data_IF_026803136171
#
_entry.id   IF_026803136171
#
_cell.length_a   1.000
_cell.length_b   1.000
_cell.length_c   1.000
_cell.angle_alpha   90.00
_cell.angle_beta   90.00
_cell.angle_gamma   90.00
#
_symmetry.space_group_name_H-M   'P 1'
#
loop_
_entity.id
_entity.type
_entity.pdbx_description
1 polymer ?
#
# COMPACT_ATOMS: atom_id res chain seq x y z
N UNK A 1 -13.98 10.48 -21.63
CA UNK A 1 -14.09 12.12 -21.32
C UNK A 1 -13.07 12.35 -20.29
N UNK A 2 -12.50 13.14 -19.64
CA UNK A 2 -11.61 13.69 -18.08
C UNK A 2 -12.71 13.21 -16.98
N UNK A 3 -13.81 14.19 -17.86
CA UNK A 3 -14.76 13.82 -16.16
C UNK A 3 -15.43 12.54 -16.16
N UNK A 4 -15.44 11.83 -17.20
CA UNK A 4 -15.51 10.37 -16.99
C UNK A 4 -14.86 9.20 -16.21
N UNK A 5 -13.02 10.01 -16.67
CA UNK A 5 -12.59 9.13 -16.11
C UNK A 5 -11.92 10.01 -14.38
N UNK A 6 -12.55 10.68 -13.97
CA UNK A 6 -12.17 11.36 -12.50
C UNK A 6 -14.13 10.76 -12.03
N UNK A 7 -15.25 10.45 -12.33
CA UNK A 7 -16.00 10.36 -11.83
C UNK A 7 -15.83 8.24 -11.46
N UNK A 8 -14.94 7.88 -12.63
CA UNK A 8 -15.01 6.37 -12.34
C UNK A 8 -13.34 6.20 -11.25
N UNK A 9 -12.93 7.42 -10.85
CA UNK A 9 -11.90 7.38 -9.85
C UNK A 9 -12.68 7.45 -8.66
N UNK A 10 -13.11 8.14 -8.38
CA UNK A 10 -14.26 8.61 -7.37
C UNK A 10 -15.41 7.36 -6.73
N UNK A 11 -15.34 6.35 -7.60
CA UNK A 11 -16.16 5.03 -7.65
C UNK A 11 -15.34 4.03 -7.35
N UNK A 12 -14.22 4.31 -7.32
CA UNK A 12 -13.09 3.21 -7.00
C UNK A 12 -12.44 2.34 -7.99
N UNK A 13 -12.88 2.46 -9.54
CA UNK A 13 -12.20 2.58 -10.48
C UNK A 13 -11.01 3.08 -11.32
N UNK A 14 -10.17 2.66 -10.84
CA UNK A 14 -8.32 2.90 -11.42
C UNK A 14 -7.95 2.62 -12.65
N UNK A 15 -8.83 1.67 -13.12
CA UNK A 15 -8.33 1.66 -14.82
C UNK A 15 -8.99 2.29 -15.68
N UNK A 16 -9.41 3.32 -15.52
CA UNK A 16 -9.88 4.21 -16.76
C UNK A 16 -8.46 5.20 -17.02
N UNK A 17 -8.36 5.52 -17.56
CA UNK A 17 -7.33 6.82 -18.36
C UNK A 17 -7.79 7.47 -19.42
N UNK A 18 -8.07 8.74 -19.63
CA UNK A 18 -8.00 9.75 -20.37
C UNK A 18 -7.01 9.46 -21.66
N UNK A 19 -7.77 9.16 -22.64
CA UNK A 19 -7.41 8.53 -23.91
C UNK A 19 -7.35 9.88 -24.87
N UNK A 20 -8.43 10.79 -24.52
CA UNK A 20 -8.87 11.92 -25.62
C UNK A 20 -7.45 12.51 -26.25
N UNK A 21 -7.34 13.38 -27.20
CA UNK A 21 -6.16 14.24 -27.85
C UNK A 21 -6.59 15.59 -27.58
N UNK A 22 -5.87 16.26 -27.02
CA UNK A 22 -5.95 17.26 -26.36
C UNK A 22 -4.53 18.08 -26.33
N UNK A 23 -3.99 19.72 -26.75
CA UNK A 23 -3.03 20.14 -26.76
C UNK A 23 -3.05 21.06 -25.05
N UNK A 24 -1.81 21.76 -25.68
CA UNK A 24 -1.92 22.87 -24.41
C UNK A 24 -1.58 22.66 -22.67
N UNK A 25 -2.92 23.83 -22.28
CA UNK A 25 -3.53 23.48 -21.05
C UNK A 25 -3.85 21.92 -20.56
N UNK A 26 -4.83 21.67 -21.51
CA UNK A 26 -5.67 20.75 -21.76
C UNK A 26 -4.94 19.38 -21.42
N UNK A 27 -3.60 19.49 -22.14
CA UNK A 27 -2.66 18.09 -22.40
C UNK A 27 -1.90 17.81 -21.09
N UNK A 28 -1.94 18.91 -20.39
CA UNK A 28 -1.48 19.21 -18.80
C UNK A 28 -2.51 18.60 -18.00
N UNK A 29 -3.51 18.92 -17.99
CA UNK A 29 -4.33 18.46 -16.99
C UNK A 29 -4.67 16.93 -17.23
N UNK A 30 -4.53 16.47 -18.87
CA UNK A 30 -4.81 14.87 -18.74
C UNK A 30 -3.55 14.36 -18.02
N UNK A 31 -2.48 14.43 -18.69
CA UNK A 31 -1.35 13.99 -17.81
C UNK A 31 -1.23 14.14 -16.24
N UNK A 32 -1.49 15.04 -15.65
CA UNK A 32 -1.82 15.38 -14.16
C UNK A 32 -2.89 14.35 -14.05
N UNK A 33 -4.21 13.95 -14.20
CA UNK A 33 -5.12 12.77 -13.93
C UNK A 33 -4.66 11.50 -14.09
N UNK A 34 -4.17 11.33 -15.34
CA UNK A 34 -3.32 9.73 -15.48
C UNK A 34 -2.61 9.80 -14.47
N UNK A 35 -1.81 10.36 -14.31
CA UNK A 35 -0.42 10.31 -13.22
C UNK A 35 -1.02 10.01 -11.90
N UNK A 36 -2.27 10.44 -11.54
CA UNK A 36 -2.53 10.57 -10.24
C UNK A 36 -3.28 8.75 -10.21
N UNK A 37 -4.27 8.41 -11.61
CA UNK A 37 -4.67 6.97 -11.56
C UNK A 37 -3.61 6.38 -11.30
N UNK A 38 -2.45 6.44 -11.71
CA UNK A 38 -1.52 5.33 -11.89
C UNK A 38 -1.00 5.43 -10.63
N UNK A 39 -1.00 6.62 -9.72
CA UNK A 39 -0.36 6.73 -8.05
C UNK A 39 -1.24 5.91 -7.56
N UNK A 40 -2.58 5.93 -7.58
CA UNK A 40 -3.91 5.42 -6.75
C UNK A 40 -3.66 4.15 -6.94
N UNK A 41 -3.58 3.36 -8.97
CA UNK A 41 -3.54 2.23 -8.73
C UNK A 41 -2.40 1.45 -7.97
N UNK A 42 -1.37 1.92 -8.36
CA UNK A 42 0.31 1.22 -7.80
C UNK A 42 0.14 1.46 -6.09
N UNK A 43 -0.82 2.42 -5.34
CA UNK A 43 -0.82 2.29 -3.97
C UNK A 43 -1.91 1.31 -3.53
N UNK A 44 -3.46 1.29 -4.14
CA UNK A 44 -4.10 0.23 -3.76
C UNK A 44 -3.62 -1.22 -4.25
N UNK A 45 -2.70 -1.93 -5.06
CA UNK A 45 -2.21 -2.93 -5.30
C UNK A 45 -1.20 -2.99 -4.33
N UNK A 46 -0.78 -2.34 -3.32
CA UNK A 46 0.20 -2.00 -2.82
C UNK A 46 0.10 -2.92 -1.08
N UNK A 47 -1.27 -2.24 -1.21
CA UNK A 47 -2.02 -2.02 0.22
C UNK A 47 -2.49 -3.57 -0.01
N UNK A 48 -3.15 -3.78 -0.93
CA UNK A 48 -4.25 -5.00 -1.04
C UNK A 48 -2.98 -6.24 -0.75
N UNK A 49 -1.97 -6.13 -1.51
CA UNK A 49 -0.81 -7.14 -1.58
C UNK A 49 -0.37 -7.29 0.20
N UNK A 50 -0.40 -6.45 0.63
CA UNK A 50 0.23 -6.01 2.22
C UNK A 50 -0.57 -6.96 3.01
N UNK A 51 -1.81 -6.86 3.02
CA UNK A 51 -3.13 -6.92 3.97
C UNK A 51 -2.99 -8.95 3.60
N UNK A 52 -2.91 -8.85 2.76
CA UNK A 52 -2.98 -10.11 2.31
C UNK A 52 -1.71 -11.13 3.18
N UNK A 53 -0.68 -10.70 2.44
CA UNK A 53 0.40 -11.28 2.73
C UNK A 53 1.00 -11.56 4.12
N UNK A 54 0.83 -10.29 5.48
CA UNK A 54 0.78 -10.05 6.59
C UNK A 54 -0.74 -10.56 7.16
N UNK A 55 -1.18 -10.03 6.40
CA UNK A 55 -2.83 -10.84 7.28
C UNK A 55 -3.36 -11.86 7.23
N UNK A 56 -3.62 -12.24 6.16
CA UNK A 56 -3.80 -13.54 5.54
C UNK A 56 -2.66 -14.97 5.51
N UNK A 57 -1.62 -14.82 4.52
CA UNK A 57 -0.79 -15.39 4.27
C UNK A 57 0.18 -16.06 5.44
N UNK A 58 0.63 -14.82 6.62
CA UNK A 58 1.68 -14.96 7.80
C UNK A 58 2.83 -14.66 7.17
N UNK A 59 3.05 -13.98 5.91
CA UNK A 59 4.45 -13.69 5.29
C UNK A 59 4.64 -12.75 5.96
N UNK A 60 5.39 -12.06 6.77
CA UNK A 60 5.90 -11.47 7.56
C UNK A 60 7.35 -10.81 6.68
N UNK A 61 7.22 -9.45 7.04
CA UNK A 61 8.48 -8.09 6.97
C UNK A 61 8.37 -7.98 5.01
N UNK A 62 7.35 -7.77 4.47
CA UNK A 62 7.37 -7.59 3.05
C UNK A 62 7.55 -5.97 3.39
N UNK A 63 7.47 -5.40 2.52
CA UNK A 63 7.55 -3.56 2.69
C UNK A 63 7.00 -3.33 1.20
N UNK A 64 5.69 -2.49 1.12
CA UNK A 64 4.93 -1.40 -0.17
C UNK A 64 6.46 -0.74 -0.76
N UNK A 65 6.34 -0.73 -2.04
CA UNK A 65 7.68 0.31 -2.60
C UNK A 65 6.27 0.77 -3.64
N UNK A 66 5.90 2.48 -3.60
CA UNK A 66 4.77 3.00 -4.56
C UNK A 66 5.96 3.76 -5.14
N UNK A 67 6.31 3.59 -6.38
CA UNK A 67 7.79 5.11 -7.26
C UNK A 67 6.55 6.07 -7.49
N UNK A 68 7.55 7.10 -7.41
CA UNK A 68 7.10 8.41 -8.07
C UNK A 68 5.91 9.23 -6.95
N UNK A 69 5.72 8.55 -5.54
CA UNK A 69 4.84 8.82 -4.56
C UNK A 69 5.74 10.35 -3.54
N UNK A 70 5.12 11.16 -3.90
CA UNK A 70 5.10 12.26 -2.53
C UNK A 70 4.34 13.20 -1.61
N UNK A 71 4.78 13.50 -0.58
CA UNK A 71 3.35 14.19 0.35
C UNK A 71 2.77 13.06 1.11
N UNK A 72 1.14 13.16 0.82
CA UNK A 72 0.32 12.04 1.74
C UNK A 72 0.72 11.09 0.97
N UNK A 73 0.79 11.29 -0.52
CA UNK A 73 0.88 9.34 -0.90
C UNK A 73 2.17 8.58 -0.31
N UNK A 74 3.05 9.45 -0.05
CA UNK A 74 4.30 8.89 0.33
C UNK A 74 4.22 8.59 2.12
N UNK A 75 3.22 9.30 2.76
CA UNK A 75 2.82 8.82 4.55
C UNK A 75 1.94 7.91 4.49
N UNK A 76 0.91 7.79 3.34
CA UNK A 76 0.72 6.99 3.61
C UNK A 76 1.11 5.30 3.27
N UNK A 77 1.90 5.16 2.38
CA UNK A 77 2.86 4.06 2.18
C UNK A 77 3.48 3.51 3.17
N UNK A 78 4.27 5.05 3.82
CA UNK A 78 5.18 4.63 4.97
C UNK A 78 4.51 4.24 6.58
N UNK A 79 3.07 4.55 6.47
CA UNK A 79 2.59 4.22 7.71
C UNK A 79 2.15 2.66 7.69
N UNK A 80 1.65 2.10 6.56
CA UNK A 80 0.96 1.17 6.04
C UNK A 80 2.87 -0.35 6.20
N UNK A 81 3.56 0.68 5.96
CA UNK A 81 4.73 -0.31 6.27
C UNK A 81 5.21 -0.35 7.60
N UNK A 82 4.98 0.94 8.53
CA UNK A 82 5.18 0.26 9.64
C UNK A 82 4.21 -0.13 10.44
N UNK A 83 2.93 0.07 10.29
CA UNK A 83 2.33 -1.25 10.49
C UNK A 83 2.44 -3.15 10.73
N UNK A 84 2.64 -2.59 9.12
CA UNK A 84 3.21 -4.89 8.84
C UNK A 84 5.04 -4.71 9.64
N UNK A 85 5.74 -3.77 9.26
CA UNK A 85 6.84 -4.05 10.64
C UNK A 85 6.41 -4.51 12.29
N UNK A 86 5.47 -3.63 12.85
CA UNK A 86 4.90 -3.72 13.83
C UNK A 86 4.34 -4.93 14.17
N UNK A 87 3.63 -5.28 13.27
CA UNK A 87 2.82 -6.71 13.58
C UNK A 87 4.01 -7.78 13.37
N UNK A 88 4.48 -7.91 12.34
CA UNK A 88 6.24 -8.71 12.22
C UNK A 88 6.82 -8.89 13.16
N UNK A 89 7.13 -7.91 14.06
CA UNK A 89 8.00 -7.92 15.37
C UNK A 89 7.14 -8.48 16.13
N UNK A 90 5.77 -7.99 16.46
CA UNK A 90 4.89 -8.48 17.77
C UNK A 90 4.87 -10.17 17.50
N UNK A 91 4.95 -10.93 16.19
CA UNK A 91 4.55 -11.89 16.35
C UNK A 91 5.80 -13.03 16.04
N UNK A 92 7.03 -12.33 15.69
CA UNK A 92 8.32 -12.76 15.56
C UNK A 92 8.58 -13.23 17.46
N UNK A 93 7.99 -11.96 18.02
CA UNK A 93 8.21 -12.14 20.06
C UNK A 93 7.71 -13.07 20.51
N UNK A 94 6.64 -13.16 20.19
CA UNK A 94 5.97 -14.25 20.82
C UNK A 94 6.00 -15.42 20.47
N UNK A 95 6.49 -15.49 18.80
CA UNK A 95 6.89 -17.31 18.79
C UNK A 95 8.25 -17.25 19.64
N UNK A 96 9.33 -16.28 19.80
CA UNK A 96 10.53 -16.64 20.35
C UNK A 96 10.25 -16.86 22.24
N UNK A 97 9.25 -16.46 22.54
CA UNK A 97 8.68 -16.47 24.07
C UNK A 97 8.00 -17.64 24.13
N UNK A 98 7.11 -18.13 23.19
CA UNK A 98 6.62 -19.36 22.90
C UNK A 98 7.55 -20.79 23.18
N UNK A 99 8.83 -20.22 22.19
CA UNK A 99 9.85 -20.96 22.03
C UNK A 99 10.69 -21.71 23.56
N UNK A 100 10.82 -20.29 23.86
CA UNK A 100 11.82 -20.25 25.37
C UNK A 100 10.66 -21.47 26.66
N UNK A 101 9.26 -20.57 26.55
CA UNK A 101 8.16 -21.57 27.40
C UNK A 101 8.38 -23.38 26.94
N UNK A 102 8.41 -23.58 25.67
CA UNK A 102 8.07 -24.80 25.40
C UNK A 102 9.82 -25.52 26.04
N UNK A 103 10.33 -24.90 25.94
CA UNK A 103 11.62 -25.37 26.81
C UNK A 103 12.13 -25.25 27.88
N UNK A 104 10.99 -24.89 28.68
CA UNK A 104 11.05 -24.79 30.00
C UNK A 104 12.10 -23.69 30.38
N UNK A 105 12.02 -22.34 29.72
CA UNK A 105 11.97 -21.13 30.19
C UNK A 105 11.16 -20.38 30.50
N UNK A 106 10.48 -20.21 31.72
CA UNK A 106 9.32 -19.36 31.97
C UNK A 106 9.73 -17.97 32.15
N UNK A 107 10.90 -17.63 32.35
CA UNK A 107 11.40 -15.98 32.41
C UNK A 107 11.11 -15.07 31.22
N UNK A 108 10.70 -15.87 29.92
CA UNK A 108 10.46 -15.24 29.17
C UNK A 108 9.36 -14.61 29.30
N UNK A 109 8.45 -13.19 28.78
CA UNK A 109 7.17 -12.57 29.26
C UNK A 109 7.58 -12.15 27.12
N UNK A 110 6.08 -11.41 27.29
CA UNK A 110 5.89 -10.71 25.73
C UNK A 110 5.72 -9.14 26.36
#
# INVERSE_FOLDING_TARGET
>A
NIAQVTTAVANGDLSQKVTVDVSGEMLKLKNTVNTMVDQLSSFADQVTRMARDVGTEGRLGGQARVDGVSGTWKELTDSVNSMAGNLTSQVRNIAQVTTAVARGDLSQKI
#
